data_IF_565358652061
#
_entry.id   IF_565358652061
#
_cell.length_a   1.000
_cell.length_b   1.000
_cell.length_c   1.000
_cell.angle_alpha   90.00
_cell.angle_beta   90.00
_cell.angle_gamma   90.00
#
_symmetry.space_group_name_H-M   'P 1'
#
loop_
_entity.id
_entity.type
_entity.pdbx_description
1 polymer ?
#
# COMPACT_ATOMS: atom_id res chain seq x y z
N UNK A 1 -14.68 6.04 -10.90
CA UNK A 1 -14.19 6.95 -10.66
C UNK A 1 -12.46 6.79 -10.54
N UNK A 2 -12.23 7.48 -11.48
CA UNK A 2 -10.94 8.09 -11.83
C UNK A 2 -9.65 8.30 -11.42
N UNK A 3 -10.14 8.87 -10.01
CA UNK A 3 -9.33 9.36 -9.03
C UNK A 3 -8.59 8.70 -8.29
N UNK A 4 -8.50 7.66 -7.92
CA UNK A 4 -8.21 6.77 -7.37
C UNK A 4 -6.75 6.04 -7.74
N UNK A 5 -7.37 5.61 -9.49
CA UNK A 5 -6.03 5.46 -10.50
C UNK A 5 -5.32 6.22 -11.04
N UNK A 6 -5.68 7.46 -10.91
CA UNK A 6 -5.06 8.80 -11.03
C UNK A 6 -3.61 9.01 -9.93
N UNK A 7 -3.99 8.93 -8.61
CA UNK A 7 -3.50 9.07 -7.51
C UNK A 7 -2.22 7.60 -7.78
N UNK A 8 -2.78 6.66 -8.03
CA UNK A 8 -2.05 5.96 -7.75
C UNK A 8 -0.55 5.87 -8.76
N UNK A 9 -1.21 6.46 -10.10
CA UNK A 9 -0.12 6.96 -11.55
C UNK A 9 0.95 8.40 -10.62
N UNK A 10 0.24 8.84 -9.95
CA UNK A 10 1.04 9.96 -9.45
C UNK A 10 1.80 10.11 -8.10
N UNK A 11 1.27 8.49 -7.38
CA UNK A 11 1.92 8.97 -5.81
C UNK A 11 2.25 7.23 -5.76
N UNK A 12 1.78 6.19 -6.70
CA UNK A 12 2.09 5.17 -6.49
C UNK A 12 3.65 4.47 -6.04
N UNK A 13 4.53 5.00 -6.54
CA UNK A 13 5.88 4.94 -5.68
C UNK A 13 5.95 5.33 -4.72
N UNK A 14 5.64 6.20 -4.02
CA UNK A 14 5.44 6.28 -2.39
C UNK A 14 4.35 5.31 -1.79
N UNK A 15 4.10 4.44 -2.24
CA UNK A 15 3.37 3.65 -1.72
C UNK A 15 4.46 2.23 -0.62
N UNK A 16 3.80 2.25 0.48
CA UNK A 16 4.79 1.23 1.53
C UNK A 16 4.68 0.23 0.96
N UNK A 17 5.39 -1.02 0.71
CA UNK A 17 5.44 -2.37 0.50
C UNK A 17 5.21 -2.79 2.15
N UNK A 18 4.27 -4.09 2.35
CA UNK A 18 4.65 -4.69 3.70
C UNK A 18 3.62 -3.75 4.76
N UNK A 19 2.84 -2.81 4.99
CA UNK A 19 2.54 -1.64 5.66
C UNK A 19 1.76 -2.40 6.94
N UNK A 20 1.43 -3.47 6.86
CA UNK A 20 1.14 -4.61 7.94
C UNK A 20 2.27 -5.10 8.81
N UNK A 21 3.43 -4.89 8.23
CA UNK A 21 4.70 -5.24 8.68
C UNK A 21 4.87 -4.40 9.99
N UNK A 22 4.93 -2.97 9.04
CA UNK A 22 5.42 -1.88 9.86
C UNK A 22 4.28 -1.69 11.04
N UNK A 23 3.20 -1.80 10.90
CA UNK A 23 2.45 -1.49 11.94
C UNK A 23 2.48 -2.71 13.08
N UNK A 24 2.77 -4.33 12.86
CA UNK A 24 2.56 -4.98 13.85
C UNK A 24 4.54 -4.13 14.56
N UNK A 25 5.03 -4.15 13.85
CA UNK A 25 6.32 -3.75 14.58
C UNK A 25 6.29 -1.88 15.59
N UNK A 26 5.46 -1.50 15.51
CA UNK A 26 4.93 -0.03 16.41
C UNK A 26 4.32 -1.24 17.71
N UNK A 27 3.15 -2.03 17.05
CA UNK A 27 2.59 -2.26 18.49
C UNK A 27 3.77 -3.37 19.73
N UNK A 28 4.67 -3.93 18.58
CA UNK A 28 5.32 -4.79 19.35
C UNK A 28 6.35 -3.35 20.26
N UNK A 29 6.70 -2.42 20.10
CA UNK A 29 7.15 -1.22 20.34
C UNK A 29 6.13 -0.82 21.32
N UNK A 30 5.06 -0.85 20.90
CA UNK A 30 4.02 -0.19 22.24
C UNK A 30 3.84 -0.95 23.12
N UNK A 31 4.11 -2.35 23.06
CA UNK A 31 4.45 -3.00 24.11
C UNK A 31 5.54 -2.99 24.93
N UNK A 32 6.35 -2.93 24.43
CA UNK A 32 7.96 -2.52 25.25
C UNK A 32 7.63 -1.59 25.79
N UNK A 33 7.28 -0.26 25.41
CA UNK A 33 6.57 1.09 26.22
C UNK A 33 5.88 0.36 27.80
N UNK A 34 4.81 0.05 27.54
CA UNK A 34 3.64 -0.21 28.31
C UNK A 34 4.47 -1.01 29.58
N UNK A 35 5.15 -2.22 29.56
CA UNK A 35 5.71 -2.39 30.31
C UNK A 35 7.10 -1.61 30.57
N UNK A 36 7.91 -1.19 29.99
CA UNK A 36 8.88 -0.23 30.49
C UNK A 36 8.55 1.34 31.20
N UNK A 37 7.77 1.85 30.68
CA UNK A 37 7.36 2.98 30.74
C UNK A 37 5.84 3.35 30.90
N UNK A 38 4.76 2.63 31.86
CA UNK A 38 4.03 2.74 31.72
C UNK A 38 3.28 4.05 31.71
N UNK A 39 3.97 5.20 31.93
CA UNK A 39 3.45 6.68 32.20
C UNK A 39 3.45 7.10 30.70
N UNK A 40 4.18 6.42 29.87
CA UNK A 40 4.79 7.06 28.29
C UNK A 40 3.59 6.78 27.87
N UNK A 41 2.72 5.83 27.96
CA UNK A 41 1.08 5.55 27.28
C UNK A 41 0.05 6.90 27.31
N UNK A 42 0.74 7.47 28.17
CA UNK A 42 -0.25 8.67 28.26
C UNK A 42 0.05 9.72 27.81
N UNK A 43 0.83 9.88 26.99
CA UNK A 43 1.48 10.60 26.28
C UNK A 43 1.64 10.42 24.43
N UNK A 44 1.68 9.08 24.32
CA UNK A 44 1.05 8.46 23.08
C UNK A 44 -0.29 8.56 22.72
N UNK A 45 -1.50 8.85 23.45
CA UNK A 45 -2.68 8.57 23.64
C UNK A 45 -3.21 9.18 22.75
N UNK A 46 -4.43 9.05 21.59
CA UNK A 46 -5.17 10.23 20.45
C UNK A 46 -6.14 11.22 21.48
N UNK A 47 -5.69 12.50 21.61
CA UNK A 47 -6.51 13.22 22.41
C UNK A 47 -6.60 15.01 21.50
N UNK A 48 -7.67 14.79 20.96
CA UNK A 48 -8.13 16.38 20.25
C UNK A 48 -7.94 17.66 21.57
N UNK A 49 -7.82 17.20 22.85
CA UNK A 49 -7.84 18.30 23.49
C UNK A 49 -6.52 19.18 24.10
N UNK A 50 -5.42 18.54 23.93
CA UNK A 50 -3.93 18.07 23.76
C UNK A 50 -3.40 18.53 22.39
N UNK A 51 -3.57 17.96 21.77
CA UNK A 51 -3.65 18.30 20.24
C UNK A 51 -3.09 19.84 19.91
N UNK A 52 -4.89 20.43 20.25
CA UNK A 52 -4.97 21.48 19.89
C UNK A 52 -3.87 22.75 21.21
N UNK A 53 -3.44 22.16 22.10
CA UNK A 53 -2.78 23.00 22.93
C UNK A 53 -1.02 22.23 22.54
N UNK A 54 -0.62 22.05 21.42
CA UNK A 54 0.89 21.75 20.66
C UNK A 54 1.10 20.39 20.71
N UNK A 55 0.07 19.56 21.29
CA UNK A 55 0.68 18.02 21.28
C UNK A 55 0.53 17.65 19.74
N UNK A 56 1.45 17.53 18.86
CA UNK A 56 0.80 17.48 17.48
C UNK A 56 1.34 15.98 16.97
N UNK A 57 2.15 15.68 18.07
CA UNK A 57 2.27 13.64 17.91
C UNK A 57 1.34 13.06 17.78
N UNK A 58 0.81 13.29 19.03
CA UNK A 58 -0.53 12.35 18.97
C UNK A 58 -1.34 12.07 17.71
N UNK A 59 -1.55 12.85 17.10
CA UNK A 59 -2.02 12.74 15.53
C UNK A 59 -1.74 10.88 15.13
N UNK A 60 -0.08 10.87 15.61
CA UNK A 60 0.43 9.81 14.51
C UNK A 60 0.96 8.62 15.82
N UNK A 61 1.14 9.06 16.91
CA UNK A 61 1.90 8.35 18.08
C UNK A 61 0.68 6.98 18.88
N UNK A 62 -0.87 7.28 18.66
CA UNK A 62 -1.52 6.55 19.02
C UNK A 62 -1.51 5.23 17.90
N UNK A 63 -1.24 5.09 17.13
CA UNK A 63 -1.08 3.89 15.94
C UNK A 63 0.36 3.20 16.66
N UNK A 64 1.30 3.35 17.76
CA UNK A 64 1.98 2.57 18.70
C UNK A 64 1.26 1.71 19.68
N UNK A 65 -0.25 2.35 20.30
CA UNK A 65 -0.91 1.59 21.13
C UNK A 65 -1.79 0.41 20.78
N UNK A 66 -1.17 -0.97 21.82
CA UNK A 66 -1.69 -2.06 21.10
C UNK A 66 -2.78 -2.37 21.17
N UNK A 67 -3.84 -2.82 20.49
CA UNK A 67 -5.12 -3.00 20.67
C UNK A 67 -5.55 -3.66 22.33
N UNK A 68 -4.62 -4.14 22.67
CA UNK A 68 -5.40 -5.12 24.10
C UNK A 68 -3.91 -5.91 24.76
N UNK A 69 -4.27 -6.84 25.84
CA UNK A 69 -3.07 -6.99 26.79
C UNK A 69 -1.92 -7.75 25.99
N UNK A 70 -1.14 -8.08 26.25
CA UNK A 70 -0.20 -9.18 25.77
C UNK A 70 -0.30 -10.22 26.21
N UNK A 71 -0.78 -11.52 25.51
CA UNK A 71 -1.11 -12.94 26.11
C UNK A 71 -1.04 -13.34 24.94
N UNK A 72 -0.55 -14.83 24.83
CA UNK A 72 -0.39 -15.90 23.78
C UNK A 72 -1.16 -15.74 23.18
N UNK A 73 -2.39 -15.28 23.07
CA UNK A 73 -3.54 -14.73 21.52
C UNK A 73 -3.49 -14.03 20.94
N UNK A 74 -2.77 -13.07 21.75
CA UNK A 74 -2.26 -11.54 21.22
C UNK A 74 -1.63 -12.13 20.26
N UNK A 75 -0.10 -12.84 20.36
CA UNK A 75 0.83 -13.01 19.04
C UNK A 75 -0.16 -13.74 17.78
N UNK A 76 -1.03 -14.52 18.40
CA UNK A 76 -1.50 -15.15 17.64
C UNK A 76 -2.20 -14.52 16.78
N UNK A 77 -3.37 -13.74 17.25
CA UNK A 77 -3.76 -12.84 16.51
C UNK A 77 -2.85 -11.65 15.77
N UNK A 78 -1.87 -11.31 15.98
CA UNK A 78 -1.14 -10.39 15.34
C UNK A 78 -0.28 -11.34 14.29
N UNK A 79 -0.58 -12.13 14.09
CA UNK A 79 0.50 -13.39 13.40
C UNK A 79 -1.09 -13.41 12.24
N UNK A 80 -2.15 -13.76 12.60
CA UNK A 80 -3.36 -13.80 11.91
C UNK A 80 -3.42 -12.28 10.66
N UNK A 81 -3.66 -11.62 11.91
CA UNK A 81 -3.41 -10.01 11.20
C UNK A 81 -2.94 -9.92 10.10
N UNK A 82 -1.14 -9.80 10.17
CA UNK A 82 -0.24 -10.21 9.39
C UNK A 82 -0.54 -11.01 8.08
N UNK A 83 -0.90 -11.95 8.36
CA UNK A 83 -1.13 -12.99 7.23
C UNK A 83 -2.57 -12.42 6.41
N UNK A 84 -3.46 -11.97 7.03
CA UNK A 84 -4.64 -11.31 6.51
C UNK A 84 -3.93 -10.07 5.61
N UNK A 85 -3.81 -9.10 6.17
CA UNK A 85 -3.30 -8.02 5.54
C UNK A 85 -2.47 -7.86 4.49
N UNK A 86 -1.01 -8.76 4.34
CA UNK A 86 -0.30 -9.13 3.27
C UNK A 86 -1.46 -10.00 2.14
N UNK A 87 -2.52 -10.66 2.20
CA UNK A 87 -3.32 -11.35 1.41
C UNK A 87 -3.78 -10.10 0.63
N UNK A 88 -4.41 -9.00 1.95
CA UNK A 88 -5.10 -7.82 0.94
C UNK A 88 -4.33 -7.22 0.55
N UNK A 89 -3.19 -6.81 0.76
CA UNK A 89 -2.12 -6.26 0.25
C UNK A 89 -1.85 -6.44 -1.33
N UNK A 90 -1.76 -7.77 -1.25
CA UNK A 90 -1.66 -8.49 -2.52
C UNK A 90 -2.83 -7.90 -3.46
N UNK A 91 -3.48 -8.44 -3.34
CA UNK A 91 -5.53 -8.89 -4.02
C UNK A 91 -5.31 -7.02 -4.19
N UNK A 92 -5.04 -6.42 -3.69
CA UNK A 92 -5.70 -4.53 -3.93
C UNK A 92 -4.78 -3.78 -4.15
N UNK A 93 -3.49 -4.72 -4.30
CA UNK A 93 -2.19 -3.62 -4.62
C UNK A 93 -1.92 -2.69 -3.38
N UNK A 94 -0.47 -2.46 -3.22
CA UNK A 94 0.00 -1.87 -2.42
C UNK A 94 -0.32 -0.90 -2.22
N UNK A 95 -0.17 0.66 -3.26
CA UNK A 95 -0.96 1.46 -3.05
C UNK A 95 -2.58 1.95 -2.38
N UNK A 96 -3.38 0.61 -2.96
CA UNK A 96 -4.57 1.02 -2.37
C UNK A 96 -4.84 0.36 -1.21
N UNK A 97 -3.86 -0.34 -0.52
CA UNK A 97 -3.68 -0.98 0.93
C UNK A 97 -3.60 0.01 1.54
N UNK A 98 -2.31 1.28 1.19
CA UNK A 98 -1.68 2.12 1.97
C UNK A 98 -3.06 3.29 2.22
N UNK A 99 -3.72 3.74 1.22
CA UNK A 99 -4.55 4.44 0.89
C UNK A 99 -5.84 4.19 2.10
N UNK A 100 -6.14 2.84 2.30
CA UNK A 100 -7.26 2.04 3.54
C UNK A 100 -6.71 2.45 4.46
N UNK A 101 -5.53 2.08 4.67
CA UNK A 101 -5.14 1.86 6.06
C UNK A 101 -4.95 3.38 6.72
N UNK A 102 -4.13 4.51 6.33
CA UNK A 102 -3.96 5.65 6.28
C UNK A 102 -4.99 6.86 6.04
N UNK A 103 -6.93 6.22 5.19
CA UNK A 103 -7.81 6.80 5.51
C UNK A 103 -8.63 6.55 6.83
N UNK A 104 -7.93 5.17 6.69
CA UNK A 104 -8.98 4.60 8.83
C UNK A 104 -8.21 5.51 9.93
N UNK A 105 -6.65 5.69 9.89
CA UNK A 105 -6.12 6.57 10.75
C UNK A 105 -6.41 7.78 10.43
N UNK A 106 -7.16 8.77 9.60
CA UNK A 106 -7.36 10.05 9.19
C UNK A 106 -8.93 9.89 9.66
N UNK A 107 -9.67 9.05 9.24
CA UNK A 107 -11.52 8.98 9.43
C UNK A 107 -11.20 8.86 10.99
N UNK A 108 -10.45 8.28 11.97
CA UNK A 108 -10.24 7.97 13.46
C UNK A 108 -9.89 9.39 13.72
N UNK A 109 -8.71 9.76 13.74
CA UNK A 109 -8.52 11.34 14.05
C UNK A 109 -9.42 12.16 13.70
N UNK A 110 -10.35 12.48 12.54
CA UNK A 110 -11.20 12.94 12.96
C UNK A 110 -12.66 12.85 13.72
N UNK A 111 -12.76 11.41 13.75
CA UNK A 111 -14.00 11.39 14.85
C UNK A 111 -13.44 11.53 15.98
N UNK A 112 -12.18 11.23 16.54
CA UNK A 112 -12.02 11.99 17.61
C UNK A 112 -11.87 13.42 17.60
N UNK A 113 -11.84 14.45 16.69
CA UNK A 113 -12.11 15.83 17.08
C UNK A 113 -13.36 15.71 16.94
N UNK A 114 -14.14 15.42 16.41
CA UNK A 114 -16.06 15.60 16.17
C UNK A 114 -16.26 15.13 17.65
N UNK A 115 -15.91 14.10 18.28
CA UNK A 115 -16.24 14.20 19.73
C UNK A 115 -15.99 15.17 20.72
N UNK A 116 -14.76 15.34 20.41
CA UNK A 116 -14.06 16.41 21.40
C UNK A 116 -15.06 17.68 21.16
N UNK A 117 -15.32 18.18 20.10
CA UNK A 117 -16.23 19.34 19.45
C UNK A 117 -17.46 19.10 20.14
N UNK A 118 -18.62 17.78 19.93
CA UNK A 118 -20.02 17.90 20.68
C UNK A 118 -19.52 17.61 22.29
N UNK A 119 -18.77 16.55 22.76
CA UNK A 119 -18.70 16.43 23.98
C UNK A 119 -17.70 16.83 24.83
N UNK A 120 -17.70 18.25 25.13
CA UNK A 120 -16.59 19.40 25.61
C UNK A 120 -16.08 18.77 26.68
N UNK A 121 -17.22 18.23 27.47
CA UNK A 121 -17.05 17.85 29.03
C UNK A 121 -16.87 16.64 29.49
N UNK A 122 -16.47 15.74 28.27
CA UNK A 122 -15.92 14.54 27.96
C UNK A 122 -14.72 14.45 28.87
N UNK A 123 -14.81 13.41 29.78
CA UNK A 123 -13.44 12.81 30.69
C UNK A 123 -12.52 12.71 29.36
N UNK A 124 -11.00 13.44 29.44
CA UNK A 124 -9.87 12.91 28.87
C UNK A 124 -9.63 11.97 28.76
N UNK A 125 -9.87 10.86 29.95
CA UNK A 125 -10.10 9.53 29.75
C UNK A 125 -10.66 8.38 28.84
N UNK A 126 -11.77 8.99 28.59
CA UNK A 126 -12.92 8.55 28.19
C UNK A 126 -12.40 8.43 26.56
N UNK A 127 -12.40 9.78 25.75
CA UNK A 127 -12.18 10.11 24.93
C UNK A 127 -11.05 9.33 24.40
N UNK A 128 -9.96 9.59 24.48
CA UNK A 128 -8.59 9.30 24.56
C UNK A 128 -8.17 7.22 24.83
N UNK A 129 -8.96 7.01 25.54
CA UNK A 129 -8.63 5.82 25.50
C UNK A 129 -9.85 5.08 24.77
N UNK A 130 -10.65 6.07 23.82
CA UNK A 130 -12.03 5.11 23.05
C UNK A 130 -11.39 4.89 21.43
N UNK A 131 -10.55 5.63 21.18
CA UNK A 131 -9.84 5.68 19.92
C UNK A 131 -8.39 4.88 20.03
N UNK A 132 -8.60 3.34 19.61
CA UNK A 132 -7.71 2.30 19.41
C UNK A 132 -7.27 1.54 17.94
N UNK A 133 -6.33 1.08 17.90
CA UNK A 133 -5.92 0.53 16.50
C UNK A 133 -6.82 -0.81 16.10
N UNK A 134 -7.63 -1.21 17.36
CA UNK A 134 -8.81 -1.88 17.65
C UNK A 134 -9.55 -1.75 16.47
N UNK A 135 -10.18 -0.31 16.07
CA UNK A 135 -11.20 -0.20 15.38
C UNK A 135 -10.27 -0.73 13.38
N UNK A 136 -8.97 -0.04 13.67
CA UNK A 136 -8.37 -0.37 12.32
C UNK A 136 -8.42 -2.05 11.67
N UNK A 137 -8.03 -2.61 13.05
CA UNK A 137 -8.03 -3.93 12.73
C UNK A 137 -9.49 -4.12 12.27
N UNK A 138 -10.65 -4.60 13.21
CA UNK A 138 -11.70 -4.51 12.42
C UNK A 138 -12.40 -4.28 11.56
N UNK A 139 -11.78 -3.26 10.90
CA UNK A 139 -12.53 -2.77 9.22
C UNK A 139 -10.66 -4.00 8.62
N UNK A 140 -9.89 -3.86 9.09
CA UNK A 140 -9.18 -4.92 7.88
C UNK A 140 -9.80 -6.37 7.79
N UNK A 141 -10.13 -6.62 8.82
CA UNK A 141 -11.07 -7.70 9.40
C UNK A 141 -12.15 -7.96 8.39
N UNK A 142 -12.89 -6.88 8.75
CA UNK A 142 -13.81 -6.72 7.39
C UNK A 142 -13.82 -6.97 6.31
N UNK A 143 -12.80 -6.18 5.69
CA UNK A 143 -12.09 -5.90 4.33
C UNK A 143 -12.03 -7.49 3.97
N UNK A 144 -11.22 -7.94 4.18
CA UNK A 144 -10.69 -9.43 3.75
C UNK A 144 -11.75 -10.65 3.58
N UNK A 145 -12.46 -10.28 4.72
CA UNK A 145 -13.55 -11.11 4.87
C UNK A 145 -14.41 -11.34 4.00
N UNK A 146 -14.80 -9.84 3.31
CA UNK A 146 -15.63 -9.52 1.47
C UNK A 146 -14.90 -9.67 0.53
N UNK A 147 -13.35 -9.71 0.60
CA UNK A 147 -12.45 -10.07 -0.13
C UNK A 147 -12.09 -11.89 -0.39
N UNK A 148 -12.27 -12.09 0.55
CA UNK A 148 -12.59 -13.51 0.77
C UNK A 148 -13.46 -14.49 1.34
N UNK A 149 -14.65 -14.45 1.39
CA UNK A 149 -15.42 -15.04 1.90
C UNK A 149 -15.37 -17.00 2.81
N UNK A 150 -15.36 -17.18 1.17
CA UNK A 150 -15.04 -18.70 1.46
C UNK A 150 -13.85 -19.50 2.24
N UNK A 151 -12.60 -18.48 2.22
CA UNK A 151 -11.49 -18.68 2.94
C UNK A 151 -11.50 -19.30 4.57
N UNK A 152 -10.88 -20.04 4.77
CA UNK A 152 -10.85 -21.23 5.90
C UNK A 152 -10.06 -21.03 7.41
N UNK A 153 -10.66 -20.43 7.98
CA UNK A 153 -9.53 -20.57 9.29
C UNK A 153 -9.80 -21.42 10.37
N UNK A 154 -8.70 -21.74 11.00
CA UNK A 154 -8.73 -22.68 11.73
C UNK A 154 -8.83 -22.41 13.39
N UNK A 155 -9.96 -22.15 13.81
CA UNK A 155 -10.22 -21.75 15.53
C UNK A 155 -9.59 -22.19 16.69
N UNK A 156 -8.86 -22.26 17.09
CA UNK A 156 -7.86 -23.09 18.26
C UNK A 156 -7.26 -23.98 17.40
N UNK A 157 -6.56 -23.69 15.99
CA UNK A 157 -6.27 -25.10 15.39
C UNK A 157 -6.69 -26.27 14.81
N UNK A 158 -8.14 -25.80 15.77
CA UNK A 158 -9.02 -27.55 15.49
C UNK A 158 -10.00 -27.04 14.35
N UNK A 159 -10.65 -26.05 14.58
CA UNK A 159 -11.77 -26.56 13.83
C UNK A 159 -11.92 -25.30 12.91
N UNK A 160 -12.18 -25.47 11.37
CA UNK A 160 -12.28 -25.05 10.14
C UNK A 160 -13.53 -23.96 10.20
N UNK A 161 -13.38 -22.84 10.53
CA UNK A 161 -14.48 -22.06 10.20
C UNK A 161 -14.29 -21.11 8.80
N UNK A 162 -15.38 -20.84 8.18
CA UNK A 162 -15.13 -19.52 7.17
C UNK A 162 -15.49 -18.39 7.75
N UNK A 163 -14.72 -17.62 6.99
CA UNK A 163 -14.22 -16.05 7.45
C UNK A 163 -16.09 -15.53 7.22
N UNK A 164 -16.61 -15.83 6.15
CA UNK A 164 -17.95 -14.77 6.13
C UNK A 164 -18.68 -15.64 7.99
N UNK A 165 -18.57 -16.65 8.41
CA UNK A 165 -19.24 -16.70 9.43
C UNK A 165 -18.36 -15.29 10.68
N UNK A 166 -17.48 -15.96 10.72
CA UNK A 166 -16.85 -15.02 11.87
C UNK A 166 -16.67 -13.04 11.68
N UNK A 167 -17.49 -12.83 10.32
CA UNK A 167 -17.35 -11.23 9.72
C UNK A 167 -18.87 -11.03 10.27
N UNK A 168 -20.05 -12.27 10.05
CA UNK A 168 -21.04 -11.71 10.42
C UNK A 168 -21.11 -11.95 12.18
N UNK A 169 -20.65 -12.98 13.13
CA UNK A 169 -20.61 -12.75 14.28
C UNK A 169 -19.92 -11.21 14.47
N UNK A 170 -19.14 -11.09 14.25
CA UNK A 170 -18.15 -9.11 14.30
C UNK A 170 -19.15 -8.28 14.16
N UNK A 171 -20.01 -8.10 13.26
CA UNK A 171 -20.74 -7.22 12.32
C UNK A 171 -21.87 -7.30 13.67
N UNK A 172 -22.12 -8.55 14.05
CA UNK A 172 -23.06 -8.49 15.03
C UNK A 172 -22.92 -8.24 16.63
N UNK A 173 -21.26 -8.22 16.62
CA UNK A 173 -20.94 -7.34 18.10
C UNK A 173 -20.55 -5.99 18.13
N UNK A 174 -20.17 -5.69 16.80
CA UNK A 174 -20.42 -4.32 16.75
C UNK A 174 -21.76 -3.78 17.00
N UNK A 175 -22.79 -4.52 16.83
CA UNK A 175 -24.03 -3.95 16.46
C UNK A 175 -24.63 -3.88 17.65
N UNK A 176 -24.31 -4.82 18.43
CA UNK A 176 -24.64 -5.11 20.02
C UNK A 176 -23.98 -4.07 20.61
N UNK A 177 -22.59 -3.47 20.49
CA UNK A 177 -21.76 -2.39 21.49
C UNK A 177 -22.30 -1.01 20.59
N UNK A 178 -22.69 -0.95 19.13
CA UNK A 178 -23.53 0.08 19.01
C UNK A 178 -24.65 0.53 19.83
N UNK A 179 -25.98 -0.23 20.13
CA UNK A 179 -26.96 -0.26 20.78
C UNK A 179 -26.38 -0.32 22.62
N UNK A 180 -25.93 -1.17 22.38
CA UNK A 180 -25.54 -0.83 24.14
C UNK A 180 -24.70 0.47 24.88
N UNK A 181 -23.39 1.09 23.92
CA UNK A 181 -22.57 1.74 24.30
C UNK A 181 -23.07 3.09 24.05
N UNK A 182 -21.76 4.08 24.76
CA UNK A 182 -22.12 5.10 24.63
C UNK A 182 -21.53 6.25 23.79
N UNK A 183 -22.20 7.35 23.43
CA UNK A 183 -22.01 8.40 22.33
C UNK A 183 -20.58 7.92 21.37
N UNK A 184 -19.53 7.95 22.73
CA UNK A 184 -17.77 7.52 22.74
C UNK A 184 -17.81 6.19 21.82
N UNK A 185 -17.91 5.46 22.35
CA UNK A 185 -18.35 3.82 21.44
C UNK A 185 -18.86 4.28 20.02
N UNK A 186 -20.24 4.87 20.01
CA UNK A 186 -20.68 4.66 18.43
C UNK A 186 -20.38 5.71 17.68
N UNK A 187 -20.02 6.63 17.82
CA UNK A 187 -18.76 7.58 17.14
C UNK A 187 -17.50 6.69 16.93
N UNK A 188 -16.88 5.96 17.60
CA UNK A 188 -15.98 5.11 17.14
C UNK A 188 -15.93 3.94 16.39
N UNK A 189 -17.14 3.18 16.82
CA UNK A 189 -17.40 2.23 15.56
C UNK A 189 -17.72 3.39 14.33
N UNK A 190 -18.76 4.06 14.05
CA UNK A 190 -19.00 4.80 13.56
C UNK A 190 -17.94 5.15 12.32
N UNK A 191 -17.03 5.70 12.58
CA UNK A 191 -15.61 6.26 11.74
C UNK A 191 -15.18 4.39 11.40
N UNK A 192 -14.89 3.76 12.39
CA UNK A 192 -14.31 1.92 11.71
C UNK A 192 -15.44 1.99 10.57
N UNK A 193 -16.86 1.75 10.66
CA UNK A 193 -17.28 1.35 9.30
C UNK A 193 -17.43 2.19 8.63
N UNK A 194 -17.00 3.92 8.51
CA UNK A 194 -17.34 4.61 7.35
C UNK A 194 -16.37 4.08 6.71
N UNK A 195 -14.92 3.99 7.29
CA UNK A 195 -13.60 3.58 6.53
C UNK A 195 -13.93 2.52 5.54
N UNK A 196 -14.54 1.70 6.16
CA UNK A 196 -15.11 0.52 5.28
C UNK A 196 -15.68 0.62 4.45
N UNK A 197 -16.95 1.17 4.50
CA UNK A 197 -17.98 1.84 3.34
C UNK A 197 -17.33 2.47 2.55
N UNK A 198 -16.88 3.70 2.86
CA UNK A 198 -16.46 4.67 2.13
C UNK A 198 -15.29 3.60 0.80
N UNK A 199 -14.48 2.83 1.29
CA UNK A 199 -13.13 1.96 0.74
C UNK A 199 -14.06 1.10 -0.59
N UNK A 200 -15.47 0.16 0.34
CA UNK A 200 -15.60 -1.05 -0.18
C UNK A 200 -16.54 0.15 -1.44
N UNK A 201 -16.85 1.19 -1.45
CA UNK A 201 -17.56 1.63 -2.44
C UNK A 201 -16.24 2.02 -3.62
N UNK A 202 -15.84 2.66 -2.93
CA UNK A 202 -14.20 3.15 -3.79
C UNK A 202 -13.60 2.01 -4.41
N UNK A 203 -14.22 0.79 -4.36
CA UNK A 203 -12.87 -0.56 -4.86
C UNK A 203 -14.29 -1.42 -5.49
N UNK A 204 -15.44 -1.60 -4.96
CA UNK A 204 -16.46 -2.89 -5.43
C UNK A 204 -16.50 -2.44 -6.72
N UNK A 205 -15.75 -1.36 -8.08
CA UNK A 205 -16.14 -1.39 -9.54
C UNK A 205 -14.59 -1.47 -10.34
N UNK A 206 -13.57 -2.05 -9.58
CA UNK A 206 -12.49 -2.58 -9.62
C UNK A 206 -12.25 -3.93 -9.54
N UNK A 207 -11.79 -4.74 -10.82
CA UNK A 207 -11.86 -5.77 -10.68
C UNK A 207 -9.90 -6.17 -10.48
N UNK A 208 -10.21 -7.36 -9.56
CA UNK A 208 -9.02 -7.23 -8.79
C UNK A 208 -7.85 -7.94 -9.64
N UNK A 209 -6.68 -7.47 -10.06
CA UNK A 209 -5.56 -7.64 -10.42
C UNK A 209 -5.59 -9.38 -10.93
N UNK A 210 -5.90 -9.92 -12.34
CA UNK A 210 -5.96 -11.23 -12.16
C UNK A 210 -4.15 -11.53 -12.36
N UNK A 211 -4.15 -12.90 -11.38
CA UNK A 211 -3.11 -13.47 -11.50
C UNK A 211 -2.43 -13.45 -13.04
N UNK A 212 -3.21 -13.82 -14.03
CA UNK A 212 -2.60 -13.89 -14.99
C UNK A 212 -2.14 -12.28 -15.86
N UNK A 213 -2.78 -11.44 -15.41
CA UNK A 213 -2.43 -10.08 -15.76
C UNK A 213 -1.06 -9.68 -15.29
N UNK A 214 -0.74 -10.31 -13.87
CA UNK A 214 0.57 -9.98 -12.76
C UNK A 214 1.42 -10.63 -13.41
N UNK A 215 0.92 -11.83 -13.83
CA UNK A 215 2.08 -12.96 -14.79
C UNK A 215 2.99 -12.06 -16.11
N UNK A 216 1.69 -11.71 -16.92
CA UNK A 216 1.45 -11.16 -18.41
C UNK A 216 3.00 -9.68 -18.12
N UNK A 217 2.62 -8.94 -17.38
CA UNK A 217 3.61 -7.60 -16.86
C UNK A 217 4.43 -8.64 -16.40
N UNK A 218 4.97 -8.99 -15.48
CA UNK A 218 6.22 -9.70 -15.12
C UNK A 218 6.94 -10.46 -16.10
N UNK A 219 5.90 -11.28 -16.99
CA UNK A 219 7.01 -12.09 -18.45
C UNK A 219 6.99 -10.98 -19.36
N UNK A 220 6.44 -9.76 -20.35
CA UNK A 220 6.43 -8.29 -20.30
C UNK A 220 7.91 -7.46 -19.96
N UNK A 221 8.03 -7.46 -18.66
CA UNK A 221 9.22 -7.05 -18.06
C UNK A 221 10.19 -7.78 -17.85
N UNK A 222 10.39 -8.84 -17.96
CA UNK A 222 11.41 -9.58 -18.48
C UNK A 222 12.35 -10.12 -19.98
N UNK A 223 10.87 -9.26 -20.72
CA UNK A 223 11.35 -9.82 -22.10
C UNK A 223 11.76 -7.80 -22.28
N UNK A 224 11.33 -7.33 -22.16
CA UNK A 224 11.62 -5.69 -21.99
C UNK A 224 13.03 -5.47 -21.52
N UNK A 225 13.65 -6.17 -20.48
CA UNK A 225 15.02 -6.50 -19.91
C UNK A 225 16.00 -7.72 -20.60
N UNK A 226 15.66 -8.13 -21.37
CA UNK A 226 15.95 -9.18 -22.27
C UNK A 226 16.41 -8.47 -23.47
N UNK A 227 15.19 -7.95 -24.30
CA UNK A 227 14.88 -7.14 -25.20
C UNK A 227 15.14 -5.76 -25.28
N UNK A 228 15.70 -4.90 -24.80
CA UNK A 228 15.27 -3.37 -24.87
C UNK A 228 14.88 -2.94 -25.74
N UNK A 229 13.77 -2.09 -25.69
CA UNK A 229 13.53 -1.24 -26.96
C UNK A 229 14.79 -0.52 -27.68
N UNK A 230 15.07 -0.34 -29.35
CA UNK A 230 16.39 0.16 -30.01
C UNK A 230 16.78 1.34 -29.55
N UNK A 231 15.61 1.96 -28.90
CA UNK A 231 15.98 3.23 -28.15
C UNK A 231 17.24 3.23 -26.77
N UNK A 232 17.58 2.47 -26.06
CA UNK A 232 17.99 2.15 -24.86
C UNK A 232 19.24 1.39 -24.98
N UNK A 233 19.23 0.16 -26.08
CA UNK A 233 20.60 -0.65 -26.56
C UNK A 233 21.63 0.51 -27.02
N UNK A 234 21.65 1.18 -27.55
CA UNK A 234 22.33 2.25 -28.33
C UNK A 234 22.90 3.18 -27.14
N UNK A 235 23.19 2.69 -25.95
CA UNK A 235 24.15 3.33 -24.65
C UNK A 235 25.61 2.77 -24.31
N UNK A 236 25.89 1.64 -25.22
CA UNK A 236 27.15 0.99 -25.00
C UNK A 236 27.19 0.23 -26.58
N UNK A 237 27.04 0.59 -27.50
CA UNK A 237 27.36 -0.24 -28.88
C UNK A 237 27.48 0.83 -29.93
N UNK A 238 28.75 0.80 -31.08
CA UNK A 238 28.40 2.02 -32.10
C UNK A 238 27.38 2.09 -32.59
N UNK A 239 26.83 3.80 -32.97
CA UNK A 239 25.87 3.90 -33.50
C UNK A 239 25.81 4.06 -35.18
N UNK A 240 27.22 4.23 -35.88
CA UNK A 240 27.78 4.44 -36.86
C UNK A 240 28.63 3.16 -37.32
N UNK A 241 28.78 2.82 -38.53
CA UNK A 241 29.05 1.39 -39.27
C UNK A 241 29.43 1.77 -40.35
N UNK A 242 30.35 1.56 -41.32
CA UNK A 242 30.78 1.62 -42.32
C UNK A 242 30.32 -0.15 -43.24
N UNK A 243 29.66 0.50 -44.37
CA UNK A 243 29.15 -1.07 -44.96
C UNK A 243 30.48 -1.78 -45.77
N UNK A 244 31.04 -0.72 -45.92
CA UNK A 244 32.55 -1.28 -46.63
C UNK A 244 34.08 -1.43 -45.71
N UNK A 245 34.20 -1.04 -44.96
CA UNK A 245 35.89 -0.75 -43.69
C UNK A 245 35.30 -1.87 -42.86
N UNK A 246 33.91 -1.86 -41.81
CA UNK A 246 33.50 -1.85 -41.23
C UNK A 246 33.82 -1.19 -39.84
N UNK A 247 34.43 -0.17 -40.09
CA UNK A 247 34.90 1.34 -39.06
C UNK A 247 33.93 1.87 -38.34
N UNK A 248 33.98 2.39 -36.89
CA UNK A 248 32.68 2.62 -36.22
C UNK A 248 33.23 3.83 -35.88
N UNK A 249 32.15 4.40 -35.02
CA UNK A 249 32.20 6.09 -34.40
C UNK A 249 33.32 5.74 -33.33
N UNK A 250 33.54 4.45 -32.60
CA UNK A 250 34.47 4.18 -31.56
C UNK A 250 36.13 3.89 -32.17
N UNK A 251 36.20 3.97 -33.22
CA UNK A 251 37.60 3.82 -34.17
C UNK A 251 38.21 4.92 -34.65
N UNK A 252 37.89 5.92 -35.00
CA UNK A 252 38.49 7.53 -34.75
C UNK A 252 36.75 8.69 -34.41
N UNK A 253 37.22 9.49 -34.02
CA UNK A 253 36.72 10.55 -33.28
C UNK A 253 35.85 11.50 -34.49
N UNK A 254 37.24 11.48 -35.71
CA UNK A 254 36.70 12.71 -36.71
C UNK A 254 36.31 11.79 -37.59
N UNK A 255 35.75 10.45 -37.73
CA UNK A 255 35.27 10.12 -39.20
C UNK A 255 33.84 10.68 -39.27
N UNK A 256 33.36 11.39 -39.97
CA UNK A 256 31.74 11.48 -40.48
C UNK A 256 31.00 9.75 -41.44
N UNK A 257 30.29 10.04 -40.92
CA UNK A 257 29.13 8.89 -41.69
C UNK A 257 28.12 9.23 -41.98
N UNK A 258 27.77 8.73 -43.43
CA UNK A 258 27.02 9.35 -44.45
C UNK A 258 26.32 8.63 -45.30
N UNK A 259 24.40 8.29 -45.55
CA UNK A 259 24.24 7.66 -46.09
C UNK A 259 24.20 7.65 -47.77
N UNK A 260 24.49 6.85 -48.61
CA UNK A 260 23.90 7.42 -50.26
C UNK A 260 22.94 6.97 -50.56
N UNK A 261 22.36 8.34 -50.96
CA UNK A 261 21.25 8.31 -51.53
C UNK A 261 20.85 7.49 -52.51
N UNK A 262 22.01 6.95 -53.48
CA UNK A 262 21.74 6.01 -54.75
C UNK A 262 21.31 5.07 -54.10
N UNK A 263 22.02 3.91 -53.00
CA UNK A 263 21.91 2.71 -52.24
C UNK A 263 20.59 2.12 -51.91
N UNK A 264 20.27 1.07 -52.23
CA UNK A 264 18.97 1.08 -51.26
C UNK A 264 19.10 -0.08 -50.17
N UNK A 265 18.97 0.64 -49.36
CA UNK A 265 18.84 0.54 -48.05
C UNK A 265 19.37 1.34 -47.16
N UNK A 266 19.54 1.16 -45.39
CA UNK A 266 19.88 1.94 -44.65
C UNK A 266 21.72 1.94 -44.17
N UNK A 267 22.13 1.71 -45.51
CA UNK A 267 23.45 1.56 -45.59
C UNK A 267 24.53 2.90 -45.44
N UNK A 268 25.34 2.81 -44.74
CA UNK A 268 26.30 4.04 -43.73
C UNK A 268 27.79 4.11 -44.30
N UNK A 269 28.33 4.84 -44.63
CA UNK A 269 29.71 4.89 -45.47
C UNK A 269 30.64 5.96 -44.65
N UNK A 270 31.51 6.17 -44.82
CA UNK A 270 32.60 6.62 -44.05
C UNK A 270 33.39 7.76 -44.83
N UNK A 271 33.74 9.20 -44.74
CA UNK A 271 34.06 9.65 -45.81
C UNK A 271 35.16 9.33 -46.85
N UNK A 272 36.14 8.27 -46.57
CA UNK A 272 36.99 8.11 -47.45
C UNK A 272 36.22 7.01 -48.48
N UNK A 273 34.69 5.77 -47.65
CA UNK A 273 34.53 4.83 -48.61
C UNK A 273 33.09 5.51 -49.42
N UNK A 274 32.60 7.06 -49.20
CA UNK A 274 31.47 7.72 -49.55
C UNK A 274 31.04 7.67 -51.01
N UNK A 275 32.66 7.75 -51.44
CA UNK A 275 32.84 8.08 -53.25
C UNK A 275 32.97 6.85 -54.03
N UNK A 276 33.19 6.08 -52.99
CA UNK A 276 34.28 4.91 -53.49
C UNK A 276 33.47 3.37 -53.86
N UNK A 277 32.67 3.59 -53.22
CA UNK A 277 31.90 2.21 -52.57
C UNK A 277 30.92 1.91 -54.20
N UNK A 278 30.78 0.32 -54.34
CA UNK A 278 29.81 0.27 -55.81
C UNK A 278 28.38 0.24 -55.15
N UNK A 279 27.44 0.86 -55.50
CA UNK A 279 26.03 0.88 -55.56
C UNK A 279 25.60 -0.73 -55.16
N UNK A 280 24.57 -0.90 -53.82
CA UNK A 280 24.31 -1.70 -53.68
C UNK A 280 22.65 -1.13 -54.06
N UNK A 281 22.33 -2.04 -55.09
CA UNK A 281 20.92 -2.27 -55.70
C UNK A 281 19.60 -2.99 -54.75
#
# INVERSE_FOLDING_TARGET
MDWLNKMERKFGRYAIHNLTLYLIICYVIGYIIWYTVPNMILYLTLDPSLIVRGQVWRLISWVLIPPGSFDILTVIMLFFYYSIGTSLERAWGTFRYNVYIFSGIIFTVIGAFILFLIYPNGSFLTISLSFSTYYINMSIFLAYAMSYPDMQVLLYMVIPIRIKWLAYADIAYLAYMFWQGNLVSRVAIGASLLNFIVFYFATKNFKPYTPKEFARKQKFRKEVKKNPPPSQAHKSGPRHRCAVCGRTELDDPNLEFRYCSKCNGNYEYCQDHLFTHEHKK
#
